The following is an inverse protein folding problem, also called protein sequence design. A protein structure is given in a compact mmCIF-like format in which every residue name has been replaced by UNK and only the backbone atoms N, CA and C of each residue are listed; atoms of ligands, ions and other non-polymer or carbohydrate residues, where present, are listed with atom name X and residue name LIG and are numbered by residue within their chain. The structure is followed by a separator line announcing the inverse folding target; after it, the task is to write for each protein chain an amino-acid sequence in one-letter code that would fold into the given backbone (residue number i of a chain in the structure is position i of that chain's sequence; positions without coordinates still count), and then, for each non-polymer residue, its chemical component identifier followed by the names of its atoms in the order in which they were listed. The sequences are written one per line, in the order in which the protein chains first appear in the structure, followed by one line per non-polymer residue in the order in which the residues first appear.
data_IF_484024804601
#
_entry.id   IF_484024804601
#
_cell.length_a   1.000
_cell.length_b   1.000
_cell.length_c   1.000
_cell.angle_alpha   90.00
_cell.angle_beta   90.00
_cell.angle_gamma   90.00
#
_symmetry.space_group_name_H-M   'P 1'
#
loop_
_entity.id
_entity.type
_entity.pdbx_description
1 polymer ?
#
# COMPACT_ATOMS: atom_id res chain seq x y z
N UNK A 1 2.15 -4.64 -16.23
CA UNK A 1 3.55 -4.29 -15.58
C UNK A 1 3.69 -4.76 -14.02
N UNK A 2 3.98 -5.81 -13.25
CA UNK A 2 4.58 -6.27 -12.10
C UNK A 2 5.35 -5.49 -11.08
N UNK A 3 4.72 -4.97 -10.35
CA UNK A 3 5.67 -3.88 -9.88
C UNK A 3 5.93 -4.26 -8.46
N UNK A 4 6.81 -5.00 -7.68
CA UNK A 4 7.25 -5.64 -6.17
C UNK A 4 6.88 -4.11 -5.25
N UNK A 5 6.43 -4.44 -4.46
CA UNK A 5 5.71 -3.48 -3.47
C UNK A 5 6.07 -3.72 -1.69
N UNK A 6 7.60 -4.42 -2.02
CA UNK A 6 8.11 -5.36 -1.12
C UNK A 6 7.51 -6.30 -0.31
N UNK A 7 5.89 -6.54 -0.78
CA UNK A 7 5.15 -7.56 -0.09
C UNK A 7 4.91 -8.57 -1.59
N UNK A 8 4.49 -8.03 -2.49
CA UNK A 8 3.53 -8.57 -3.22
C UNK A 8 4.02 -7.50 -4.88
N UNK A 9 3.74 -8.44 -5.87
CA UNK A 9 3.59 -7.73 -7.20
C UNK A 9 2.28 -7.29 -7.09
N UNK A 10 1.98 -5.69 -7.33
CA UNK A 10 1.30 -5.25 -7.92
C UNK A 10 1.02 -5.00 -9.54
N UNK A 11 -0.05 -4.96 -10.34
CA UNK A 11 0.14 -5.51 -11.40
C UNK A 11 -0.51 -4.02 -12.19
N UNK A 12 -0.13 -3.03 -12.53
CA UNK A 12 -0.12 -2.07 -13.21
C UNK A 12 -0.50 -1.81 -14.41
N UNK A 13 -1.57 -1.34 -15.48
CA UNK A 13 -1.60 -0.78 -16.61
C UNK A 13 -1.06 0.56 -17.14
N UNK A 14 -0.03 0.19 -17.80
CA UNK A 14 0.34 1.82 -18.07
C UNK A 14 0.17 2.29 -19.20
N UNK A 15 -0.92 4.13 -18.73
CA UNK A 15 -1.44 4.47 -19.62
C UNK A 15 -0.31 6.04 -20.02
N UNK A 16 -0.51 6.03 -21.01
CA UNK A 16 0.37 7.43 -22.14
C UNK A 16 0.63 8.27 -20.77
N UNK A 17 -0.59 9.28 -20.48
CA UNK A 17 -0.34 10.30 -19.23
C UNK A 17 0.69 9.68 -17.69
N UNK A 18 1.21 8.52 -18.08
CA UNK A 18 2.15 8.03 -16.93
C UNK A 18 4.02 7.74 -17.52
N UNK A 19 3.82 8.53 -18.68
CA UNK A 19 5.01 8.82 -19.65
C UNK A 19 6.06 9.96 -18.74
N UNK A 20 7.27 9.52 -18.57
CA UNK A 20 7.98 10.61 -17.62
C UNK A 20 8.26 10.21 -16.07
N UNK A 21 7.16 9.01 -15.83
CA UNK A 21 7.16 9.05 -14.27
C UNK A 21 7.82 7.67 -14.13
N UNK A 22 8.58 7.52 -12.47
CA UNK A 22 8.85 6.18 -12.61
C UNK A 22 8.12 5.17 -12.13
N UNK A 23 8.72 3.79 -12.27
CA UNK A 23 7.67 2.72 -12.01
C UNK A 23 7.34 2.41 -10.63
N UNK A 24 8.37 2.96 -9.52
CA UNK A 24 8.45 3.28 -8.11
C UNK A 24 7.19 3.89 -7.81
N UNK A 25 6.93 5.17 -8.21
CA UNK A 25 5.60 5.93 -7.96
C UNK A 25 4.27 5.16 -7.88
N UNK A 26 4.23 3.84 -8.86
CA UNK A 26 3.13 3.24 -9.23
C UNK A 26 2.97 2.21 -8.13
N UNK A 27 3.64 1.79 -7.41
CA UNK A 27 3.60 0.91 -5.99
C UNK A 27 4.03 1.36 -4.74
N UNK A 28 2.94 2.08 -3.78
CA UNK A 28 3.21 2.52 -2.80
C UNK A 28 4.00 0.96 -1.32
N UNK A 29 4.81 1.75 -0.90
CA UNK A 29 5.73 0.36 -0.25
C UNK A 29 5.06 0.69 1.24
N UNK A 30 4.84 1.31 1.29
CA UNK A 30 3.64 1.56 2.58
C UNK A 30 2.27 1.75 2.99
N UNK A 31 1.60 1.58 3.69
CA UNK A 31 0.17 1.81 3.74
C UNK A 31 0.05 2.98 4.15
N UNK A 32 -1.19 3.60 3.87
CA UNK A 32 -1.84 5.15 4.53
C UNK A 32 -2.00 4.98 5.60
N UNK A 33 -1.59 5.58 6.81
CA UNK A 33 -2.05 6.12 8.31
C UNK A 33 -3.09 6.60 7.96
N UNK A 34 -4.43 5.81 8.51
CA UNK A 34 -5.71 6.65 9.10
C UNK A 34 -5.37 7.31 10.50
N UNK A 35 -5.79 8.44 10.57
CA UNK A 35 -5.49 8.98 12.05
C UNK A 35 -7.07 9.37 12.22
N UNK A 36 -7.91 7.99 12.39
CA UNK A 36 -9.26 8.12 13.16
C UNK A 36 -9.59 8.94 14.05
N UNK A 37 -10.51 9.78 14.46
CA UNK A 37 -10.95 10.22 15.93
C UNK A 37 -10.25 9.80 17.01
N UNK A 38 -9.71 9.98 18.09
CA UNK A 38 -9.04 9.29 19.42
C UNK A 38 -9.89 8.44 19.94
N UNK A 39 -9.53 7.26 19.71
CA UNK A 39 -10.27 5.53 20.15
C UNK A 39 -10.75 4.52 19.29
N UNK A 40 -10.73 5.47 17.76
CA UNK A 40 -11.57 4.41 16.55
C UNK A 40 -10.44 4.04 15.87
N UNK A 41 -9.76 2.64 16.06
CA UNK A 41 -8.78 2.37 15.55
C UNK A 41 -7.21 1.78 15.78
N UNK A 42 -7.17 1.53 16.74
CA UNK A 42 -6.25 1.10 17.40
C UNK A 42 -5.77 0.15 17.99
N UNK A 43 -6.49 -1.23 17.32
CA UNK A 43 -6.36 -2.19 17.71
C UNK A 43 -5.95 -3.55 16.24
N UNK A 44 -4.78 -3.00 15.96
CA UNK A 44 -3.91 -4.29 15.25
C UNK A 44 -2.35 -3.94 16.02
N UNK A 45 -2.44 -3.85 17.64
CA UNK A 45 -1.20 -4.30 18.35
C UNK A 45 -1.49 -5.73 18.00
N UNK A 46 -0.27 -6.48 17.62
CA UNK A 46 0.02 -7.64 16.76
C UNK A 46 -0.27 -8.69 17.89
N UNK A 47 -1.15 -9.26 19.08
CA UNK A 47 -1.00 -9.70 19.95
C UNK A 47 -2.45 -10.86 19.62
N UNK A 48 -2.73 -11.75 19.37
CA UNK A 48 -3.97 -12.37 19.16
C UNK A 48 -4.65 -12.15 18.28
N UNK A 49 -4.68 -13.45 16.97
CA UNK A 49 -5.33 -13.57 16.32
C UNK A 49 -5.93 -15.33 16.88
N UNK A 50 -6.77 -15.05 17.36
CA UNK A 50 -7.66 -16.09 17.92
C UNK A 50 -8.05 -17.25 16.57
N UNK A 51 -7.93 -18.34 16.67
CA UNK A 51 -8.36 -19.29 16.01
C UNK A 51 -9.82 -19.75 15.39
#
# INVERSE_FOLDING_TARGET
VGIYNGKNFQEVSIVVEMIGHTLGEFAPTRTRVNHGSAGIGATKSSRAQKK
#
